data_IF_576391989582
#
_entry.id   IF_576391989582
#
_cell.length_a   1.000
_cell.length_b   1.000
_cell.length_c   1.000
_cell.angle_alpha   90.00
_cell.angle_beta   90.00
_cell.angle_gamma   90.00
#
_symmetry.space_group_name_H-M   'P 1'
#
loop_
_entity.id
_entity.type
_entity.pdbx_description
1 polymer ?
#
# COMPACT_ATOMS: atom_id res chain seq x y z
N UNK A 1 68.53 8.87 -38.65
CA UNK A 1 68.52 9.38 -37.36
C UNK A 1 67.49 9.33 -36.86
N UNK A 2 66.70 8.29 -36.30
CA UNK A 2 65.03 8.55 -36.18
C UNK A 2 64.92 8.71 -34.52
N UNK A 3 64.43 9.80 -33.94
CA UNK A 3 63.91 9.81 -33.00
C UNK A 3 62.53 9.98 -32.58
N UNK A 4 62.22 8.58 -31.84
CA UNK A 4 61.07 8.53 -31.53
C UNK A 4 60.36 9.22 -30.05
N UNK A 5 59.31 10.06 -30.77
CA UNK A 5 58.47 10.81 -28.95
C UNK A 5 57.77 9.60 -28.50
N UNK A 6 58.16 8.82 -27.62
CA UNK A 6 56.53 8.45 -26.93
C UNK A 6 55.90 9.07 -26.04
N UNK A 7 54.73 9.11 -26.25
CA UNK A 7 53.46 9.75 -25.57
C UNK A 7 53.17 8.60 -24.47
N UNK A 8 53.25 9.61 -23.57
CA UNK A 8 52.60 8.32 -22.40
C UNK A 8 51.47 8.71 -21.94
N UNK A 9 50.53 7.79 -22.63
CA UNK A 9 48.72 8.19 -22.43
C UNK A 9 48.52 7.49 -21.28
N UNK A 10 48.38 8.74 -20.33
CA UNK A 10 48.24 8.39 -18.87
C UNK A 10 46.22 7.98 -19.05
N UNK A 11 46.14 6.64 -19.41
CA UNK A 11 44.32 5.94 -19.47
C UNK A 11 44.35 5.88 -18.12
N UNK A 12 43.73 7.21 -17.70
CA UNK A 12 41.90 7.02 -16.37
C UNK A 12 41.53 6.08 -17.07
N UNK A 13 41.76 4.91 -15.97
CA UNK A 13 40.47 4.08 -16.18
C UNK A 13 39.59 4.26 -15.99
N UNK A 14 38.24 5.13 -16.30
CA UNK A 14 37.50 5.29 -15.75
C UNK A 14 36.56 3.73 -15.71
N UNK A 15 36.52 3.49 -14.30
CA UNK A 15 36.12 1.99 -13.84
C UNK A 15 34.29 2.01 -14.49
N UNK A 16 34.19 1.97 -15.44
CA UNK A 16 32.34 1.78 -15.92
C UNK A 16 32.01 0.65 -15.15
N UNK A 17 31.64 0.64 -13.98
CA UNK A 17 30.37 -0.07 -13.21
C UNK A 17 29.09 0.04 -14.92
N UNK A 18 29.01 -1.05 -15.24
CA UNK A 18 27.91 -1.38 -15.98
C UNK A 18 26.70 -0.83 -15.72
N UNK A 19 26.42 0.48 -15.95
CA UNK A 19 25.07 1.19 -14.88
C UNK A 19 24.19 0.43 -14.96
N UNK A 20 23.28 0.45 -13.65
CA UNK A 20 22.18 -0.12 -13.10
C UNK A 20 21.19 0.39 -13.75
N UNK A 21 20.25 -0.21 -14.90
CA UNK A 21 19.20 0.33 -15.57
C UNK A 21 18.18 -0.09 -15.14
N UNK A 22 17.26 0.90 -14.67
CA UNK A 22 16.25 0.11 -14.01
C UNK A 22 14.68 0.76 -14.96
N UNK A 23 13.84 0.26 -15.89
CA UNK A 23 13.00 1.17 -16.44
C UNK A 23 11.46 1.28 -15.88
N UNK A 24 10.47 2.21 -15.83
CA UNK A 24 9.78 2.78 -15.25
C UNK A 24 7.99 2.72 -16.30
N UNK A 25 7.03 2.15 -16.30
CA UNK A 25 5.85 2.06 -16.82
C UNK A 25 4.89 3.17 -15.44
N UNK A 26 4.74 4.08 -16.56
CA UNK A 26 3.54 5.23 -15.36
C UNK A 26 2.32 4.56 -15.22
N UNK A 27 1.40 4.84 -14.84
CA UNK A 27 0.21 4.65 -14.54
C UNK A 27 -0.60 5.43 -15.40
N UNK A 28 -0.05 6.65 -16.15
CA UNK A 28 -0.78 7.72 -16.99
C UNK A 28 -1.47 8.85 -16.71
N UNK A 29 -1.28 8.42 -15.46
CA UNK A 29 -1.40 10.24 -14.63
C UNK A 29 0.09 10.70 -14.23
N UNK A 30 0.31 11.82 -15.05
CA UNK A 30 1.46 12.28 -15.72
C UNK A 30 1.80 12.81 -14.13
N UNK A 31 1.28 13.62 -13.64
CA UNK A 31 1.95 14.54 -11.92
C UNK A 31 1.87 13.21 -11.40
N UNK A 32 1.00 11.73 -11.63
CA UNK A 32 1.69 10.82 -10.16
C UNK A 32 2.57 10.48 -10.33
N UNK A 33 3.27 9.83 -12.09
CA UNK A 33 4.24 9.99 -12.42
C UNK A 33 5.54 10.52 -12.33
N UNK A 34 5.11 11.52 -12.52
CA UNK A 34 6.49 12.42 -12.25
C UNK A 34 6.78 12.84 -10.55
N UNK A 35 5.97 12.78 -10.29
CA UNK A 35 6.36 12.71 -9.09
C UNK A 35 6.68 11.36 -7.94
N UNK A 36 6.67 10.40 -8.48
CA UNK A 36 7.08 9.17 -8.19
C UNK A 36 8.58 9.39 -8.60
N UNK A 37 8.21 9.40 -9.87
CA UNK A 37 9.85 9.38 -10.99
C UNK A 37 10.79 10.18 -10.26
N UNK A 38 10.35 11.37 -9.60
CA UNK A 38 11.46 11.90 -9.01
C UNK A 38 11.73 11.35 -7.52
N UNK A 39 10.75 11.22 -6.67
CA UNK A 39 11.24 10.31 -5.23
C UNK A 39 11.94 9.01 -5.52
N UNK A 40 11.78 8.62 -6.60
CA UNK A 40 12.61 6.86 -7.27
C UNK A 40 14.21 7.68 -7.55
N UNK A 41 13.89 8.51 -8.71
CA UNK A 41 15.67 8.76 -8.78
C UNK A 41 16.30 9.46 -7.63
N UNK A 42 15.85 10.21 -6.59
CA UNK A 42 16.35 10.76 -5.35
C UNK A 42 17.37 9.58 -4.33
N UNK A 43 16.33 8.31 -4.54
CA UNK A 43 16.15 7.26 -3.96
C UNK A 43 17.21 6.31 -4.19
N UNK A 44 17.34 6.02 -5.65
CA UNK A 44 18.17 4.95 -6.21
C UNK A 44 19.68 4.71 -5.84
N UNK A 45 20.74 3.73 -5.28
CA UNK A 45 21.55 4.14 -4.72
C UNK A 45 22.32 4.48 -6.41
N UNK A 46 23.59 5.06 -5.71
CA UNK A 46 24.54 6.05 -7.15
C UNK A 46 24.73 5.13 -8.71
N UNK A 47 25.27 5.41 -9.60
CA UNK A 47 25.41 4.29 -10.67
C UNK A 47 23.66 3.53 -11.32
N UNK A 48 22.94 3.74 -10.33
CA UNK A 48 21.38 3.39 -10.68
C UNK A 48 20.87 4.08 -11.97
N UNK A 49 20.03 3.91 -12.87
CA UNK A 49 19.46 5.08 -14.12
C UNK A 49 17.79 4.53 -14.06
N UNK A 50 17.30 5.35 -13.83
CA UNK A 50 15.77 4.98 -13.57
C UNK A 50 15.75 5.65 -15.41
N UNK A 51 14.80 5.14 -16.09
CA UNK A 51 13.92 5.34 -17.60
C UNK A 51 12.69 4.63 -17.54
N UNK A 52 11.78 6.20 -17.71
CA UNK A 52 10.83 5.99 -18.08
C UNK A 52 10.55 5.39 -19.54
N UNK A 53 9.07 4.44 -19.67
CA UNK A 53 9.12 3.61 -21.36
C UNK A 53 8.10 4.30 -21.68
N UNK A 54 7.50 4.22 -22.99
CA UNK A 54 6.57 3.88 -23.08
C UNK A 54 5.79 2.21 -23.55
N UNK A 55 5.04 1.81 -23.84
CA UNK A 55 4.38 0.99 -23.84
C UNK A 55 5.45 -0.11 -24.95
N UNK A 56 5.67 0.55 -26.14
CA UNK A 56 5.89 -0.03 -27.48
C UNK A 56 8.12 -0.11 -27.31
N UNK A 57 8.15 -0.21 -26.18
CA UNK A 57 9.79 0.24 -25.66
C UNK A 57 9.78 -0.88 -24.96
N UNK A 58 8.93 -1.38 -24.01
CA UNK A 58 8.83 -2.42 -23.05
C UNK A 58 9.28 -3.88 -23.22
N UNK A 59 8.96 -3.99 -25.18
CA UNK A 59 8.94 -5.15 -25.75
C UNK A 59 10.45 -5.64 -26.16
N UNK A 60 11.90 -4.53 -25.66
CA UNK A 60 12.87 -4.11 -26.31
C UNK A 60 13.59 -4.42 -24.88
N UNK A 61 12.68 -3.92 -23.92
CA UNK A 61 13.91 -4.38 -22.00
C UNK A 61 14.22 -6.18 -22.28
N UNK A 62 15.31 -6.67 -22.50
CA UNK A 62 15.92 -7.56 -22.00
C UNK A 62 16.93 -7.76 -20.77
N UNK A 63 16.48 -8.33 -19.64
CA UNK A 63 17.01 -8.71 -18.42
C UNK A 63 17.27 -7.53 -17.33
N UNK A 64 16.30 -6.79 -17.65
CA UNK A 64 16.12 -5.24 -16.86
C UNK A 64 15.41 -5.47 -16.14
N UNK A 65 15.32 -5.24 -14.43
CA UNK A 65 14.22 -5.41 -13.73
C UNK A 65 13.13 -4.04 -14.17
N UNK A 66 12.12 -3.67 -14.09
CA UNK A 66 10.44 -2.69 -14.32
C UNK A 66 10.01 -2.73 -13.24
N UNK A 67 9.98 -1.63 -12.46
CA UNK A 67 8.70 -0.85 -12.16
C UNK A 67 7.46 -0.37 -13.02
N UNK A 68 6.75 -0.73 -12.19
CA UNK A 68 4.81 -0.23 -13.02
C UNK A 68 4.60 0.34 -11.53
N UNK A 69 4.02 1.18 -12.39
CA UNK A 69 3.05 1.85 -11.47
C UNK A 69 1.80 1.72 -11.72
N UNK A 70 0.92 0.89 -10.92
CA UNK A 70 -0.85 0.36 -10.69
C UNK A 70 -0.79 -0.67 -11.52
N UNK A 71 -2.14 -1.18 -11.29
CA UNK A 71 -2.61 -2.35 -11.83
C UNK A 71 -2.51 -2.40 -13.28
N UNK A 72 -2.88 -1.22 -14.00
CA UNK A 72 -2.81 -1.10 -15.37
C UNK A 72 -1.70 -0.87 -16.25
N UNK A 73 -0.77 -0.22 -15.73
CA UNK A 73 0.86 -0.52 -15.56
C UNK A 73 0.98 -1.59 -15.93
N UNK A 74 1.28 -2.36 -14.78
CA UNK A 74 1.69 -4.03 -14.26
C UNK A 74 1.07 -5.30 -15.79
N UNK A 75 -0.14 -5.17 -15.96
CA UNK A 75 -1.04 -5.47 -17.02
C UNK A 75 -0.22 -5.28 -18.42
N UNK A 76 -0.10 -3.79 -18.60
CA UNK A 76 0.78 -3.49 -19.84
C UNK A 76 1.77 -4.63 -20.13
N UNK A 77 3.00 -4.50 -19.18
CA UNK A 77 3.90 -4.93 -19.08
C UNK A 77 4.18 -6.30 -19.32
N UNK A 78 3.15 -7.08 -18.39
CA UNK A 78 3.02 -8.85 -18.65
C UNK A 78 2.36 -9.40 -19.96
N UNK A 79 1.58 -8.18 -20.70
CA UNK A 79 0.93 -8.87 -21.72
C UNK A 79 1.70 -8.44 -23.20
N UNK A 80 2.81 -7.80 -22.80
CA UNK A 80 4.24 -7.50 -24.04
C UNK A 80 4.87 -8.82 -23.74
N UNK A 81 5.75 -8.30 -22.71
CA UNK A 81 6.94 -9.40 -22.16
C UNK A 81 6.72 -10.63 -20.97
N UNK A 82 6.33 -11.77 -20.90
CA UNK A 82 6.17 -12.55 -20.08
C UNK A 82 7.31 -12.67 -19.00
N UNK A 83 8.42 -12.61 -19.30
CA UNK A 83 9.64 -12.85 -18.99
C UNK A 83 10.41 -11.41 -18.15
N UNK A 84 9.95 -10.47 -18.08
CA UNK A 84 10.13 -9.71 -17.73
C UNK A 84 9.91 -9.24 -16.19
N UNK A 85 11.62 -9.10 -15.30
CA UNK A 85 11.20 -8.75 -14.20
C UNK A 85 10.09 -7.66 -13.40
N UNK A 86 9.44 -7.89 -12.81
CA UNK A 86 8.69 -6.66 -12.41
C UNK A 86 8.58 -6.47 -10.91
N UNK A 87 8.65 -5.14 -10.62
CA UNK A 87 8.49 -4.56 -8.98
C UNK A 87 7.11 -3.51 -9.48
N UNK A 88 6.07 -4.25 -8.94
CA UNK A 88 4.82 -3.49 -9.19
C UNK A 88 4.56 -2.50 -7.90
N UNK A 89 4.56 -1.11 -7.91
CA UNK A 89 4.00 -0.14 -7.34
C UNK A 89 3.00 0.08 -7.35
N UNK A 90 1.88 0.91 -6.59
CA UNK A 90 0.33 1.03 -5.94
C UNK A 90 -0.54 0.18 -6.55
N UNK A 91 -0.36 -1.08 -5.90
CA UNK A 91 -0.78 -2.24 -6.00
C UNK A 91 -1.80 -2.86 -4.75
N UNK A 92 -2.85 -3.67 -4.66
CA UNK A 92 -2.81 -4.29 -3.49
C UNK A 92 -2.33 -5.51 -3.49
N UNK A 93 -2.57 -6.12 -2.30
CA UNK A 93 -2.42 -7.77 -2.12
C UNK A 93 -3.02 -8.41 -2.77
N UNK A 94 -4.29 -8.38 -2.89
CA UNK A 94 -5.26 -9.28 -3.82
C UNK A 94 -5.00 -9.28 -5.03
N UNK A 95 -4.40 -7.95 -5.50
CA UNK A 95 -4.22 -7.98 -7.19
C UNK A 95 -2.78 -8.78 -7.65
N UNK A 96 -1.65 -8.50 -6.48
CA UNK A 96 -0.39 -9.11 -7.17
C UNK A 96 -0.05 -10.34 -6.36
N UNK A 97 -1.01 -10.72 -5.61
CA UNK A 97 -0.20 -12.34 -4.60
C UNK A 97 -0.73 -13.76 -5.61
N UNK A 98 -0.92 -13.59 -6.73
CA UNK A 98 -1.21 -14.54 -7.87
C UNK A 98 -0.12 -14.45 -8.53
N UNK A 99 -0.01 -13.53 -8.83
CA UNK A 99 1.39 -13.01 -9.92
C UNK A 99 2.66 -13.65 -8.99
N UNK A 100 3.07 -13.00 -7.96
CA UNK A 100 4.06 -13.41 -7.10
C UNK A 100 4.13 -14.83 -7.13
N UNK A 101 3.16 -15.57 -6.40
CA UNK A 101 3.26 -16.91 -6.06
C UNK A 101 3.36 -17.66 -7.64
N UNK A 102 2.93 -17.62 -8.46
CA UNK A 102 3.42 -18.12 -9.63
C UNK A 102 4.92 -17.78 -10.77
N UNK A 103 5.30 -16.46 -10.01
CA UNK A 103 6.72 -16.37 -10.58
C UNK A 103 7.40 -15.51 -9.57
N UNK A 104 7.99 -16.65 -8.41
CA UNK A 104 8.53 -16.05 -7.56
C UNK A 104 10.22 -15.67 -7.80
N UNK A 105 10.54 -14.47 -7.52
CA UNK A 105 11.62 -13.49 -7.30
C UNK A 105 11.69 -13.20 -8.86
N UNK A 106 10.76 -13.06 -9.47
CA UNK A 106 10.43 -12.50 -10.27
C UNK A 106 9.53 -11.59 -10.36
N UNK A 107 8.37 -11.95 -9.41
CA UNK A 107 7.40 -10.63 -9.55
C UNK A 107 7.24 -10.13 -8.34
N UNK A 108 7.13 -9.23 -8.04
CA UNK A 108 6.91 -8.43 -6.85
C UNK A 108 5.89 -7.27 -6.29
N UNK A 109 5.86 -7.17 -5.28
CA UNK A 109 4.60 -5.49 -5.11
C UNK A 109 5.16 -4.50 -3.88
N UNK A 110 5.54 -3.57 -3.80
CA UNK A 110 5.22 -2.61 -2.81
C UNK A 110 3.63 -1.99 -2.87
N UNK A 111 3.03 -2.70 -1.98
CA UNK A 111 1.23 -2.22 -1.58
C UNK A 111 1.18 -1.08 -0.91
N UNK A 112 0.10 -0.46 -1.16
CA UNK A 112 -0.38 0.96 -1.06
C UNK A 112 -1.01 1.04 0.05
N UNK A 113 -1.86 -0.13 0.61
CA UNK A 113 -2.63 -0.24 1.23
C UNK A 113 -1.88 -0.26 2.70
N UNK A 114 -2.83 -0.44 4.08
CA UNK A 114 -2.02 -0.88 4.59
C UNK A 114 -2.39 -2.13 5.49
N UNK A 115 -2.28 -3.01 6.30
CA UNK A 115 -2.42 -4.47 7.08
C UNK A 115 -3.81 -3.87 7.40
N UNK A 116 -4.89 -4.43 7.57
CA UNK A 116 -6.48 -4.25 7.79
C UNK A 116 -6.11 -3.75 9.57
N UNK A 117 -5.20 -4.77 10.29
CA UNK A 117 -5.15 -4.56 11.92
C UNK A 117 -4.27 -3.69 12.81
N UNK A 118 -3.48 -2.93 11.22
CA UNK A 118 -2.96 -1.48 11.66
C UNK A 118 -4.28 -0.38 11.53
N UNK A 119 -5.43 -0.44 10.43
CA UNK A 119 -6.46 -0.08 10.42
C UNK A 119 -7.22 0.16 11.73
N UNK A 120 -7.52 -0.74 12.32
CA UNK A 120 -8.25 -1.25 13.17
C UNK A 120 -7.54 -0.79 15.24
N UNK A 121 -5.99 -1.26 14.60
CA UNK A 121 -6.07 -0.55 15.66
C UNK A 121 -5.81 0.95 15.95
N UNK A 122 -5.84 1.80 14.76
CA UNK A 122 -5.75 2.63 14.26
C UNK A 122 -7.49 3.44 15.19
N UNK A 123 -8.58 2.32 15.04
CA UNK A 123 -9.84 2.61 15.72
C UNK A 123 -9.77 3.04 17.11
N UNK A 124 -8.89 1.41 17.20
CA UNK A 124 -8.86 1.16 19.10
C UNK A 124 -7.96 2.26 19.72
N UNK A 125 -7.04 3.10 19.06
CA UNK A 125 -6.22 3.93 19.23
C UNK A 125 -6.36 5.52 19.67
N UNK A 126 -7.87 5.56 18.93
CA UNK A 126 -8.66 6.64 18.78
C UNK A 126 -9.93 6.59 20.22
N UNK A 127 -10.34 5.58 19.42
CA UNK A 127 -11.57 4.72 20.71
C UNK A 127 -11.21 3.93 21.40
N UNK A 128 -10.14 4.01 23.13
CA UNK A 128 -9.22 2.78 23.57
C UNK A 128 -10.55 1.96 24.44
N UNK A 129 -11.85 1.92 24.61
CA UNK A 129 -12.66 1.49 25.01
C UNK A 129 -13.11 0.58 24.24
N UNK A 130 -13.21 0.60 22.98
CA UNK A 130 -13.63 -0.16 21.94
C UNK A 130 -13.23 -1.78 21.42
N UNK A 131 -14.40 -2.27 21.64
CA UNK A 131 -13.64 -4.10 21.90
C UNK A 131 -14.47 -4.94 20.37
N UNK A 132 -15.59 -3.99 19.91
CA UNK A 132 -16.36 -4.93 18.84
C UNK A 132 -16.13 -4.00 17.72
N UNK A 133 -15.88 -5.00 16.30
CA UNK A 133 -15.43 -3.77 15.12
C UNK A 133 -16.57 -3.98 14.23
N UNK A 134 -17.46 -3.68 13.56
CA UNK A 134 -18.27 -3.94 12.84
C UNK A 134 -17.44 -3.86 10.51
N UNK A 135 -17.87 -5.06 10.10
CA UNK A 135 -17.06 -4.74 9.11
C UNK A 135 -18.28 -5.38 7.81
N UNK A 136 -18.08 -4.75 6.85
CA UNK A 136 -19.19 -5.09 6.04
C UNK A 136 -18.24 -5.61 4.80
N UNK A 137 -18.73 -6.49 4.11
CA UNK A 137 -17.98 -7.34 3.17
C UNK A 137 -19.18 -7.77 1.72
N UNK A 138 -18.51 -8.00 0.52
CA UNK A 138 -19.59 -8.91 -0.59
C UNK A 138 -18.43 -10.34 -0.26
N UNK A 139 -19.80 -10.48 -1.36
CA UNK A 139 -18.91 -12.55 -1.63
C UNK A 139 -17.61 -12.37 -1.66
N UNK A 140 -17.61 -11.71 -2.88
CA UNK A 140 -16.07 -11.55 -3.13
C UNK A 140 -15.22 -11.41 -2.01
N UNK A 141 -15.29 -10.13 -1.18
CA UNK A 141 -14.68 -9.56 -0.30
C UNK A 141 -14.39 -10.30 1.06
N UNK A 142 -14.97 -11.59 1.43
CA UNK A 142 -15.00 -11.84 2.77
C UNK A 142 -13.84 -12.26 3.28
N UNK A 143 -13.35 -12.86 2.43
CA UNK A 143 -11.64 -14.00 2.52
C UNK A 143 -10.88 -12.70 3.25
N UNK A 144 -11.14 -11.30 2.52
CA UNK A 144 -10.21 -10.70 2.76
C UNK A 144 -10.04 -9.75 4.49
N UNK A 145 -11.07 -10.11 5.24
CA UNK A 145 -10.76 -10.16 6.51
C UNK A 145 -10.39 -11.46 7.15
N UNK A 146 -10.22 -12.42 6.97
CA UNK A 146 -10.12 -13.95 7.69
C UNK A 146 -8.84 -13.38 8.48
N UNK A 147 -7.63 -12.60 7.78
CA UNK A 147 -6.01 -12.68 9.14
C UNK A 147 -6.76 -11.66 10.04
N UNK A 148 -7.34 -10.47 10.08
CA UNK A 148 -7.76 -9.57 10.73
C UNK A 148 -8.52 -10.38 12.10
N UNK A 149 -9.22 -11.51 11.57
CA UNK A 149 -10.52 -12.10 12.30
C UNK A 149 -9.49 -12.93 13.59
N UNK A 150 -8.80 -13.71 12.74
CA UNK A 150 -7.20 -14.14 13.60
C UNK A 150 -6.41 -13.15 15.09
N UNK A 151 -6.11 -12.40 14.09
CA UNK A 151 -5.20 -11.20 14.69
C UNK A 151 -5.95 -10.33 15.93
N UNK A 152 -7.10 -10.21 15.74
CA UNK A 152 -7.99 -8.95 16.61
C UNK A 152 -8.25 -9.56 17.99
N UNK A 153 -8.09 -10.93 18.34
CA UNK A 153 -8.15 -11.82 19.81
C UNK A 153 -6.94 -10.95 20.65
N UNK A 154 -5.77 -10.92 19.89
CA UNK A 154 -4.80 -10.43 20.83
C UNK A 154 -4.50 -9.30 21.27
N UNK A 155 -5.18 -8.17 20.58
CA UNK A 155 -5.51 -6.89 21.04
C UNK A 155 -6.81 -6.74 21.81
N UNK A 156 -7.57 -7.27 22.54
CA UNK A 156 -9.05 -7.66 23.31
C UNK A 156 -9.88 -6.83 22.26
N UNK A 157 -9.97 -7.47 20.68
CA UNK A 157 -10.59 -6.96 19.53
C UNK A 157 -11.76 -8.14 19.29
N UNK A 158 -12.88 -7.83 19.12
CA UNK A 158 -13.30 -8.56 18.39
C UNK A 158 -14.32 -7.95 17.07
N UNK A 159 -14.42 -8.77 15.76
CA UNK A 159 -15.20 -8.32 14.92
C UNK A 159 -16.40 -9.46 13.90
N UNK A 160 -17.30 -8.68 13.58
CA UNK A 160 -18.42 -9.50 12.99
C UNK A 160 -18.13 -8.98 11.22
N UNK A 161 -18.30 -9.66 10.40
CA UNK A 161 -18.76 -9.43 9.45
C UNK A 161 -20.20 -9.79 9.05
N UNK A 162 -20.30 -8.37 8.12
CA UNK A 162 -21.95 -8.67 8.02
C UNK A 162 -21.97 -8.58 5.91
N UNK A 163 -22.47 -9.23 5.70
CA UNK A 163 -22.79 -9.31 4.00
C UNK A 163 -23.89 -8.68 3.37
N UNK A 164 -23.27 -7.85 2.53
CA UNK A 164 -23.87 -7.52 1.76
C UNK A 164 -24.26 -8.09 0.74
N UNK A 165 -25.24 -9.06 0.02
CA UNK A 165 -25.44 -9.58 -0.85
C UNK A 165 -25.66 -8.64 -2.15
N UNK A 166 -26.90 -7.81 -2.02
CA UNK A 166 -27.01 -6.97 -3.54
C UNK A 166 -26.84 -5.36 -3.01
N UNK A 167 -26.41 -4.28 -3.93
CA UNK A 167 -25.90 -2.81 -3.29
C UNK A 167 -27.39 -2.54 -2.62
N UNK A 168 -28.76 -2.74 -3.41
CA UNK A 168 -29.70 -2.25 -2.27
C UNK A 168 -29.81 -2.67 -1.01
N UNK A 169 -29.09 -3.93 -0.29
CA UNK A 169 -29.04 -4.25 0.94
C UNK A 169 -28.09 -3.70 1.75
N UNK A 170 -26.78 -2.48 1.07
CA UNK A 170 -25.97 -2.25 1.82
C UNK A 170 -26.61 -1.52 3.17
N UNK A 171 -27.50 -0.38 2.95
CA UNK A 171 -28.02 0.64 4.19
C UNK A 171 -28.82 -0.46 5.21
N UNK A 172 -29.50 -1.30 4.79
CA UNK A 172 -30.30 -2.11 5.69
C UNK A 172 -29.16 -2.76 6.76
N UNK A 173 -27.93 -3.35 5.92
CA UNK A 173 -26.92 -4.48 6.76
C UNK A 173 -26.10 -3.92 7.38
N UNK A 174 -25.82 -2.19 6.88
CA UNK A 174 -25.34 -1.21 7.57
C UNK A 174 -25.35 -0.97 9.09
N UNK A 175 -26.73 -0.78 8.85
CA UNK A 175 -27.68 -0.76 10.23
C UNK A 175 -27.59 -1.59 10.79
N UNK A 176 -27.71 -3.17 10.74
CA UNK A 176 -27.27 -3.36 11.47
C UNK A 176 -26.23 -3.80 12.08
N UNK A 177 -25.07 -4.08 11.04
CA UNK A 177 -23.37 -3.51 11.29
C UNK A 177 -23.62 -2.86 12.93
N UNK A 178 -23.75 -1.30 12.42
CA UNK A 178 -23.92 -0.32 13.68
C UNK A 178 -24.51 -0.80 15.01
N UNK A 179 -25.33 -1.53 14.74
CA UNK A 179 -25.69 -2.10 15.83
C UNK A 179 -24.69 -3.26 16.99
N UNK A 180 -24.11 -3.53 16.14
CA UNK A 180 -23.18 -4.44 16.51
C UNK A 180 -21.72 -3.65 17.07
N UNK A 181 -21.45 -3.38 16.12
CA UNK A 181 -19.93 -2.52 16.78
C UNK A 181 -19.94 -1.03 17.07
N UNK A 182 -18.54 -0.87 18.06
CA UNK A 182 -18.36 0.04 18.87
C UNK A 182 -17.70 0.98 17.34
N UNK A 183 -17.15 1.07 16.28
CA UNK A 183 -16.93 1.30 15.10
C UNK A 183 -17.17 0.50 13.72
N UNK A 184 -17.20 1.18 12.79
CA UNK A 184 -17.08 0.28 11.12
C UNK A 184 -15.06 0.42 10.91
N UNK A 185 -14.99 -0.67 10.51
CA UNK A 185 -13.76 -0.92 9.56
C UNK A 185 -14.06 -0.92 8.23
N UNK A 186 -13.33 0.19 7.38
CA UNK A 186 -13.68 -0.38 6.17
C UNK A 186 -12.54 -0.46 5.60
N UNK A 187 -12.58 -1.86 5.05
CA UNK A 187 -11.09 -2.37 4.10
C UNK A 187 -11.46 -1.84 2.31
N UNK A 188 -10.76 -1.92 1.63
CA UNK A 188 -10.79 -2.05 0.20
C UNK A 188 -11.43 -2.72 -0.26
N UNK A 189 -13.18 -2.78 -0.67
CA UNK A 189 -13.78 -3.42 -1.44
C UNK A 189 -14.99 -2.24 -1.86
N UNK A 190 -14.55 -2.28 -3.35
CA UNK A 190 -14.70 -1.53 -4.26
C UNK A 190 -16.52 -1.21 -4.77
N UNK A 191 -17.03 -2.01 -4.03
CA UNK A 191 -18.48 -2.07 -4.43
C UNK A 191 -19.23 -1.87 -3.11
N UNK A 192 -18.67 -1.93 -2.16
CA UNK A 192 -19.11 -1.35 -1.04
C UNK A 192 -18.66 0.29 -1.07
N UNK A 193 -17.96 0.51 -0.93
CA UNK A 193 -16.74 1.85 -0.73
C UNK A 193 -16.53 2.37 -2.10
N UNK A 194 -17.64 2.90 -2.49
CA UNK A 194 -16.96 4.09 -3.97
C UNK A 194 -17.63 5.23 -3.67
N UNK A 195 -17.58 6.04 -4.71
CA UNK A 195 -18.35 7.36 -4.68
C UNK A 195 -19.42 7.63 -4.58
N UNK A 196 -20.44 6.99 -5.08
CA UNK A 196 -21.54 6.60 -5.21
C UNK A 196 -22.42 6.13 -3.34
N UNK A 197 -21.73 5.29 -2.95
CA UNK A 197 -21.98 4.98 -1.40
C UNK A 197 -21.50 4.95 -0.43
N UNK A 198 -20.28 5.93 -0.51
CA UNK A 198 -19.42 6.15 0.69
C UNK A 198 -20.46 7.61 1.50
N UNK A 199 -21.01 8.39 0.83
CA UNK A 199 -21.76 9.60 1.27
C UNK A 199 -23.17 9.21 2.01
N UNK A 200 -23.70 7.66 2.13
CA UNK A 200 -24.76 7.50 2.40
C UNK A 200 -24.47 6.45 3.51
N UNK A 201 -23.37 5.71 3.67
CA UNK A 201 -22.77 5.24 4.39
C UNK A 201 -22.18 6.05 5.71
N UNK A 202 -21.66 6.95 5.30
CA UNK A 202 -21.11 8.05 6.33
C UNK A 202 -22.06 9.00 6.97
N UNK A 203 -23.18 9.13 6.16
CA UNK A 203 -24.20 9.56 7.01
C UNK A 203 -24.80 9.01 8.23
N UNK A 204 -25.04 7.34 7.43
CA UNK A 204 -26.11 6.80 8.61
C UNK A 204 -24.99 6.25 9.63
N UNK A 205 -24.08 6.47 9.57
CA UNK A 205 -23.10 5.74 10.33
C UNK A 205 -23.57 7.01 11.85
N UNK A 206 -22.70 8.27 11.21
CA UNK A 206 -22.66 9.18 12.18
C UNK A 206 -24.20 9.88 12.79
N UNK A 207 -25.15 9.87 12.08
CA UNK A 207 -26.53 9.42 12.66
C UNK A 207 -26.57 8.75 13.97
N UNK A 208 -25.80 7.66 14.13
CA UNK A 208 -26.14 6.84 15.63
C UNK A 208 -24.71 6.81 15.89
N UNK A 209 -23.94 7.95 15.54
CA UNK A 209 -22.93 8.26 16.44
C UNK A 209 -21.69 7.48 16.37
N UNK A 210 -21.59 6.68 15.59
CA UNK A 210 -20.51 5.45 15.07
C UNK A 210 -19.79 6.23 14.55
N UNK A 211 -18.31 5.85 14.33
CA UNK A 211 -17.23 6.35 13.61
C UNK A 211 -16.70 4.80 12.43
N UNK A 212 -16.17 6.09 11.55
CA UNK A 212 -15.54 5.36 10.34
C UNK A 212 -14.03 5.18 10.08
N UNK A 213 -13.64 4.15 10.47
CA UNK A 213 -12.00 3.73 9.57
C UNK A 213 -12.31 3.44 8.30
N UNK A 214 -11.67 4.46 7.86
CA UNK A 214 -11.92 4.57 6.37
C UNK A 214 -10.32 3.83 5.21
N UNK A 215 -10.51 2.75 4.47
CA UNK A 215 -9.44 2.50 4.13
C UNK A 215 -8.23 3.02 3.03
N UNK A 216 -8.81 3.89 3.28
CA UNK A 216 -7.18 5.46 2.33
C UNK A 216 -7.64 6.84 2.74
N UNK A 217 -6.55 7.45 2.69
CA UNK A 217 -6.40 8.72 3.08
C UNK A 217 -8.00 9.55 2.44
N UNK A 218 -8.18 9.30 0.91
CA UNK A 218 -8.77 9.82 0.31
C UNK A 218 -10.46 9.65 0.98
N UNK A 219 -10.64 8.61 1.58
CA UNK A 219 -11.91 8.26 2.78
C UNK A 219 -11.70 9.12 3.70
N UNK A 220 -10.99 9.57 4.31
CA UNK A 220 -10.57 10.98 5.17
C UNK A 220 -11.48 11.98 4.59
N UNK A 221 -11.11 12.58 3.20
CA UNK A 221 -10.93 13.84 2.62
C UNK A 221 -12.53 13.58 2.41
N UNK A 222 -13.08 12.22 2.14
CA UNK A 222 -14.78 12.05 2.08
C UNK A 222 -15.50 12.18 2.99
N UNK A 223 -14.86 11.80 4.03
CA UNK A 223 -15.41 12.12 5.72
C UNK A 223 -15.27 11.25 6.61
N UNK A 224 -14.69 9.94 6.50
CA UNK A 224 -14.07 9.02 7.33
C UNK A 224 -13.23 9.72 8.61
N UNK A 225 -13.51 9.08 9.76
CA UNK A 225 -12.69 10.17 10.71
C UNK A 225 -11.37 9.55 10.92
N UNK A 226 -10.79 8.08 10.52
CA UNK A 226 -9.59 8.30 9.95
C UNK A 226 -9.25 7.46 9.14
N UNK A 227 -7.67 7.01 8.75
CA UNK A 227 -7.27 6.09 7.66
C UNK A 227 -6.08 5.87 7.77
N UNK A 228 -5.18 4.68 7.91
CA UNK A 228 -3.68 4.59 7.86
C UNK A 228 -3.38 4.22 6.37
N UNK A 229 -2.28 4.89 5.96
CA UNK A 229 -2.10 5.20 4.90
C UNK A 229 -0.09 5.13 4.82
N UNK A 230 0.02 4.36 3.72
CA UNK A 230 1.77 4.20 3.74
C UNK A 230 1.91 5.56 2.94
N UNK A 231 2.59 6.15 3.11
CA UNK A 231 3.12 7.51 2.46
C UNK A 231 4.13 7.54 1.34
N UNK A 232 4.72 7.52 -0.06
CA UNK A 232 4.62 8.16 -0.69
C UNK A 232 6.66 7.17 -1.09
N UNK A 233 7.15 8.35 0.17
CA UNK A 233 8.80 8.21 0.11
C UNK A 233 8.91 7.32 1.05
N UNK A 234 8.16 6.04 1.67
CA UNK A 234 8.12 5.07 2.65
C UNK A 234 8.26 4.07 1.74
N UNK A 235 7.03 3.87 0.35
CA UNK A 235 6.91 2.96 -0.60
C UNK A 235 8.06 3.01 -1.71
N UNK A 236 8.92 4.46 -1.93
CA UNK A 236 9.92 4.57 -2.51
C UNK A 236 10.90 3.83 -2.05
N UNK A 237 11.38 3.67 -0.63
CA UNK A 237 11.81 3.63 0.09
C UNK A 237 12.47 2.01 -0.06
N UNK A 238 11.09 1.30 0.13
CA UNK A 238 11.15 0.02 0.12
C UNK A 238 11.18 -0.54 -1.42
N UNK A 239 10.69 0.19 -2.20
CA UNK A 239 11.12 0.01 -3.70
C UNK A 239 12.30 -0.20 -3.95
N UNK A 240 13.16 0.84 -3.71
CA UNK A 240 14.56 1.14 -3.70
C UNK A 240 15.42 -0.57 -2.81
N UNK A 241 14.97 -0.79 -1.65
CA UNK A 241 15.68 -2.51 -0.99
C UNK A 241 15.28 -3.48 -2.03
N UNK A 242 14.16 -3.50 -2.53
CA UNK A 242 13.74 -4.89 -3.13
C UNK A 242 14.69 -4.55 -4.92
N UNK A 243 14.58 -3.41 -5.28
CA UNK A 243 15.24 -3.66 -6.41
C UNK A 243 17.22 -3.46 -5.52
N UNK A 244 17.91 -3.32 -4.46
CA UNK A 244 18.84 -3.45 -4.18
C UNK A 244 18.96 -4.81 -4.12
N UNK A 245 18.64 -5.64 -3.75
CA UNK A 245 18.13 -7.20 -3.68
C UNK A 245 18.03 -7.86 -4.63
N UNK A 246 17.10 -7.31 -5.68
CA UNK A 246 17.40 -8.09 -7.19
C UNK A 246 18.88 -7.66 -8.02
N UNK A 247 19.39 -6.65 -7.24
CA UNK A 247 20.59 -6.44 -8.28
C UNK A 247 21.72 -7.56 -7.64
N UNK A 248 21.64 -7.75 -6.39
CA UNK A 248 22.40 -8.91 -5.68
C UNK A 248 22.13 -9.90 -5.72
N UNK A 249 20.52 -10.67 -6.25
CA UNK A 249 20.22 -12.28 -5.93
C UNK A 249 19.37 -12.47 -7.58
N UNK A 250 19.78 -11.25 -7.99
CA UNK A 250 18.49 -11.60 -9.22
C UNK A 250 17.14 -11.70 -8.90
N UNK A 251 16.83 -11.87 -7.42
CA UNK A 251 15.77 -11.85 -7.59
C UNK A 251 14.73 -11.32 -6.40
N UNK A 252 13.49 -11.02 -6.73
CA UNK A 252 13.22 -9.74 -6.00
C UNK A 252 12.28 -10.65 -4.29
N UNK A 253 12.24 -10.27 -3.28
CA UNK A 253 11.50 -10.32 -2.24
C UNK A 253 10.13 -10.26 -2.59
N UNK A 254 9.48 -11.04 -1.63
CA UNK A 254 7.76 -11.60 -1.77
C UNK A 254 7.13 -9.69 -1.69
N UNK A 255 5.97 -9.70 -2.37
CA UNK A 255 5.46 -8.52 -2.11
C UNK A 255 5.14 -8.25 -0.91
N UNK A 256 5.03 -6.80 -0.10
CA UNK A 256 4.92 -6.54 0.81
C UNK A 256 4.95 -5.04 1.18
N UNK A 257 3.88 -4.74 2.48
CA UNK A 257 4.07 -2.93 2.97
C UNK A 257 4.97 -2.63 3.15
N UNK A 258 4.96 -1.32 3.41
CA UNK A 258 5.40 -0.29 4.20
C UNK A 258 5.89 -0.55 5.51
N UNK A 259 7.12 -0.57 6.39
CA UNK A 259 6.99 -0.37 7.74
C UNK A 259 6.12 0.52 8.52
N UNK A 260 6.77 1.86 7.62
CA UNK A 260 6.12 3.02 8.26
C UNK A 260 4.97 3.20 7.89
N UNK A 261 4.67 4.09 8.48
CA UNK A 261 2.91 4.83 8.04
C UNK A 261 2.54 5.61 8.50
N UNK A 262 1.11 6.11 8.14
CA UNK A 262 1.04 7.98 9.02
C UNK A 262 -0.71 7.37 9.15
N UNK A 263 -1.24 8.09 10.28
CA UNK A 263 -2.66 8.24 10.50
C UNK A 263 -3.11 9.51 9.54
N UNK A 264 -4.14 9.58 8.79
CA UNK A 264 -4.95 10.51 8.74
C UNK A 264 -6.33 11.17 9.34
N UNK A 265 -6.68 12.04 9.52
CA UNK A 265 -7.50 12.18 10.67
C UNK A 265 -8.43 13.41 10.20
N UNK A 266 -9.51 13.47 10.29
CA UNK A 266 -10.79 14.23 9.81
C UNK A 266 -11.39 14.95 11.35
N UNK A 267 -10.69 16.09 11.60
CA UNK A 267 -10.51 16.88 12.65
C UNK A 267 -11.87 17.38 12.79
N UNK A 268 -13.02 17.98 11.29
CA UNK A 268 -14.34 18.38 11.34
C UNK A 268 -14.80 16.99 12.16
N UNK A 269 -15.04 15.76 11.55
CA UNK A 269 -15.99 14.19 12.14
C UNK A 269 -15.29 14.54 13.25
N UNK A 270 -14.86 14.41 13.81
CA UNK A 270 -14.02 14.28 15.29
C UNK A 270 -15.29 15.07 16.04
N UNK A 271 -14.86 16.49 16.07
CA UNK A 271 -15.54 17.37 17.05
C UNK A 271 -17.36 17.24 16.85
N UNK A 272 -17.84 17.02 15.38
CA UNK A 272 -19.03 17.02 15.14
C UNK A 272 -19.80 15.77 16.27
N UNK A 273 -18.61 14.72 16.44
CA UNK A 273 -19.34 13.81 17.25
C UNK A 273 -18.42 13.83 18.22
N UNK A 274 -17.95 14.83 19.08
CA UNK A 274 -17.70 14.89 19.83
C UNK A 274 -16.36 14.15 20.96
N UNK A 275 -15.78 13.69 19.86
CA UNK A 275 -14.59 12.99 19.86
C UNK A 275 -13.17 13.24 20.35
N UNK A 276 -12.91 12.96 21.89
CA UNK A 276 -11.41 13.77 22.04
C UNK A 276 -10.25 13.51 21.10
N UNK A 277 -9.65 13.84 20.18
CA UNK A 277 -9.01 13.02 19.02
C UNK A 277 -7.34 13.45 20.07
N UNK A 278 -6.20 12.47 20.01
CA UNK A 278 -5.15 12.36 20.39
C UNK A 278 -4.18 13.19 18.83
N UNK A 279 -3.61 13.66 18.76
CA UNK A 279 -2.64 14.02 17.49
C UNK A 279 -2.54 12.62 16.71
N UNK A 280 -2.40 13.07 15.19
CA UNK A 280 -1.84 12.24 14.49
C UNK A 280 -0.97 11.29 14.73
N UNK A 281 0.26 11.56 15.26
CA UNK A 281 1.40 11.37 15.63
C UNK A 281 1.53 10.31 16.81
N UNK A 282 0.30 10.80 17.71
CA UNK A 282 0.14 10.46 19.26
C UNK A 282 -0.36 8.77 18.66
N UNK A 283 -1.40 8.75 17.59
CA UNK A 283 -2.03 7.98 16.61
C UNK A 283 -1.16 6.39 16.68
N UNK A 284 -0.35 7.03 15.81
CA UNK A 284 0.65 6.19 15.01
C UNK A 284 1.66 5.42 15.86
N UNK A 285 2.27 6.09 16.91
CA UNK A 285 2.78 5.62 17.86
C UNK A 285 2.25 4.68 19.01
N UNK A 286 0.78 4.97 19.31
CA UNK A 286 0.24 3.73 20.10
C UNK A 286 0.08 2.42 18.99
N UNK A 287 -0.31 2.86 17.62
CA UNK A 287 -0.47 1.90 16.54
C UNK A 287 0.75 0.53 17.11
N UNK A 288 1.68 1.15 17.09
CA UNK A 288 2.98 0.63 16.88
C UNK A 288 3.86 0.09 18.04
N UNK A 289 3.84 0.61 18.89
CA UNK A 289 3.76 -0.15 20.53
C UNK A 289 2.60 -1.10 20.41
N UNK A 290 1.48 -0.75 20.01
CA UNK A 290 0.53 -2.49 20.36
C UNK A 290 1.09 -3.47 19.68
N UNK A 291 1.64 -3.10 18.26
CA UNK A 291 2.62 -4.21 17.22
C UNK A 291 3.43 -4.53 17.84
N UNK A 292 4.18 -4.25 18.27
CA UNK A 292 5.47 -4.20 18.99
C UNK A 292 5.25 -5.27 20.30
N UNK A 293 4.85 -4.83 21.47
CA UNK A 293 3.88 -5.97 22.58
C UNK A 293 3.73 -7.11 22.14
N UNK A 294 2.55 -7.36 20.80
CA UNK A 294 2.26 -8.32 20.79
C UNK A 294 2.52 -9.12 19.62
N UNK A 295 3.91 -9.05 19.14
CA UNK A 295 5.10 -9.88 17.86
C UNK A 295 5.65 -10.12 19.04
N UNK A 296 6.38 -9.76 19.79
CA UNK A 296 7.48 -10.51 20.95
C UNK A 296 6.31 -11.32 21.73
N UNK A 297 5.20 -11.36 21.90
CA UNK A 297 4.24 -12.50 22.64
C UNK A 297 3.96 -13.73 21.82
N UNK A 298 3.89 -13.47 20.55
CA UNK A 298 3.96 -14.39 19.66
C UNK A 298 4.93 -15.07 18.56
N UNK A 299 6.01 -15.02 19.10
CA UNK A 299 7.08 -15.75 19.37
C UNK A 299 7.55 -16.60 20.78
N UNK A 300 7.18 -16.46 21.45
CA UNK A 300 7.04 -17.55 22.34
C UNK A 300 6.47 -18.46 22.40
#
# INVERSE_FOLDING_TARGET
>A
MLFLLTFSHTTHAQNNGAGRTVYLVGSGNGALDQHLTTLLEAQLADGTVLRPVTQDQVAMIEKSPVITIGPAAFSRVRQVNRSTPILAMLVEKSFISTFADRSPGQISGVLYDVPLIRQALTGKAILPQATKIALLATADSVELYEPLLDELPAFGMSAQVFLVEKSDNLIPTLVRALGYGDFVLAAPDSAIYNPRTIKHILLTAYRRNQIVIGPTQAYVKAGSLASSYAPFPEMVQLASKFLETYFETGEFPPPSYPDQFRVAINKQVARSLNIPLPSREDVAERVDRQLTVNGEVSDE
#
